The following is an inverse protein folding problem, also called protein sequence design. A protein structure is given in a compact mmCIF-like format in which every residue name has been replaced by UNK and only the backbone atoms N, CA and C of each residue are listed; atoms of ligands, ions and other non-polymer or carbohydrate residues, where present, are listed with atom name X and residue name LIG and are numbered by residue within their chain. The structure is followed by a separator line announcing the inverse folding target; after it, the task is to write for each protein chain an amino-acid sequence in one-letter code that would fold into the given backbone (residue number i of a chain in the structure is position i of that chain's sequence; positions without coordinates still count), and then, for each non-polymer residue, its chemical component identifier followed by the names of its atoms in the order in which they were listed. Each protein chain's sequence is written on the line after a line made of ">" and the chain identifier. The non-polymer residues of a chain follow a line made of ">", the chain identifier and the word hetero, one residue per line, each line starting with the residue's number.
data_IF_910841617651
#
_entry.id   IF_910841617651
#
_cell.length_a   1.000
_cell.length_b   1.000
_cell.length_c   1.000
_cell.angle_alpha   90.00
_cell.angle_beta   90.00
_cell.angle_gamma   90.00
#
_symmetry.space_group_name_H-M   'P 1'
#
loop_
_entity.id
_entity.type
_entity.pdbx_description
1 polymer ?
#
# COMPACT_ATOMS: atom_id res chain seq x y z
N UNK A 1 8.34 -14.92 0.95
CA UNK A 1 9.11 -15.46 -0.20
C UNK A 1 9.90 -14.23 -0.76
N UNK A 2 11.02 -14.44 -1.40
CA UNK A 2 11.32 -12.96 -2.53
C UNK A 2 10.62 -13.36 -3.64
N UNK A 3 10.86 -14.68 -3.97
CA UNK A 3 10.35 -14.74 -5.42
C UNK A 3 8.98 -14.52 -5.97
N UNK A 4 8.14 -15.31 -4.81
CA UNK A 4 6.64 -14.90 -4.85
C UNK A 4 6.49 -13.22 -5.02
N UNK A 5 7.08 -12.26 -4.24
CA UNK A 5 6.79 -11.08 -4.34
C UNK A 5 7.40 -10.00 -5.99
N UNK A 6 8.53 -10.72 -6.24
CA UNK A 6 8.84 -10.29 -7.79
C UNK A 6 7.87 -11.10 -8.96
N UNK A 7 7.46 -12.24 -8.83
CA UNK A 7 6.31 -12.89 -9.69
C UNK A 7 5.16 -12.01 -9.66
N UNK A 8 4.88 -11.70 -8.31
CA UNK A 8 3.32 -10.71 -8.27
C UNK A 8 3.63 -9.52 -9.09
N UNK A 9 5.01 -8.86 -8.70
CA UNK A 9 4.83 -7.72 -8.98
C UNK A 9 4.98 -7.53 -10.59
N UNK A 10 5.48 -8.41 -11.26
CA UNK A 10 5.76 -8.68 -12.67
C UNK A 10 4.44 -9.06 -13.30
N UNK A 11 3.71 -9.28 -12.66
CA UNK A 11 2.10 -9.23 -12.81
C UNK A 11 1.55 -8.86 -13.06
N UNK A 12 1.34 -7.76 -11.60
CA UNK A 12 0.47 -6.51 -11.72
C UNK A 12 1.20 -5.51 -12.94
N UNK A 13 2.73 -5.53 -13.00
CA UNK A 13 3.35 -4.88 -14.22
C UNK A 13 2.84 -5.01 -15.65
N UNK A 14 2.88 -6.36 -15.75
CA UNK A 14 2.35 -6.89 -17.05
C UNK A 14 0.81 -5.98 -17.72
N UNK A 15 0.13 -6.38 -16.56
CA UNK A 15 -1.22 -6.70 -16.60
C UNK A 15 -1.71 -5.10 -16.58
N UNK A 16 -1.18 -3.89 -16.02
CA UNK A 16 -1.22 -2.95 -15.99
C UNK A 16 -0.89 -2.40 -17.70
N UNK A 17 0.51 -2.49 -18.16
CA UNK A 17 1.11 -2.48 -19.44
C UNK A 17 0.33 -2.37 -20.41
N UNK A 18 -0.57 -3.55 -20.23
CA UNK A 18 -1.59 -4.32 -21.94
C UNK A 18 -2.94 -3.97 -21.55
N UNK A 19 -3.20 -3.13 -20.53
CA UNK A 19 -4.51 -3.05 -20.30
C UNK A 19 -5.64 -4.12 -19.74
N UNK A 20 -5.09 -4.99 -19.06
CA UNK A 20 -5.86 -5.99 -18.89
C UNK A 20 -6.45 -6.20 -16.96
N UNK A 21 -7.36 -4.92 -17.58
CA UNK A 21 -7.60 -4.74 -15.38
C UNK A 21 -8.12 -5.63 -14.63
N UNK A 22 -9.09 -6.61 -15.46
CA UNK A 22 -9.59 -7.96 -14.21
C UNK A 22 -8.52 -8.66 -13.93
N UNK A 23 -7.00 -8.85 -14.91
CA UNK A 23 -6.15 -9.85 -14.44
C UNK A 23 -5.13 -8.90 -13.26
N UNK A 24 -5.02 -7.74 -13.68
CA UNK A 24 -4.59 -6.43 -12.68
C UNK A 24 -5.12 -6.64 -11.38
N UNK A 25 -6.49 -6.80 -11.27
CA UNK A 25 -7.37 -6.55 -10.25
C UNK A 25 -7.04 -7.89 -9.33
N UNK A 26 -7.53 -8.96 -9.88
CA UNK A 26 -7.32 -10.34 -9.36
C UNK A 26 -5.83 -10.68 -9.31
N UNK A 27 -5.15 -10.13 -9.72
CA UNK A 27 -3.30 -10.19 -9.28
C UNK A 27 -2.92 -9.39 -7.94
N UNK A 28 -3.38 -8.41 -7.79
CA UNK A 28 -3.53 -7.32 -6.63
C UNK A 28 -4.43 -7.74 -5.19
N UNK A 29 -5.42 -8.53 -5.40
CA UNK A 29 -6.34 -9.18 -4.27
C UNK A 29 -5.18 -10.43 -3.97
N UNK A 30 -4.76 -11.29 -5.16
CA UNK A 30 -4.31 -12.58 -4.35
C UNK A 30 -2.40 -12.07 -3.79
N UNK A 31 -2.15 -10.97 -4.03
CA UNK A 31 -1.01 -10.13 -3.78
C UNK A 31 -1.27 -9.65 -1.99
N UNK A 32 -2.21 -9.17 -2.06
CA UNK A 32 -2.41 -8.78 -0.69
C UNK A 32 -2.54 -9.88 0.44
N UNK A 33 -3.21 -11.27 0.33
CA UNK A 33 -3.16 -12.47 0.90
C UNK A 33 -1.82 -13.05 0.90
N UNK A 34 -1.14 -12.50 0.26
CA UNK A 34 0.50 -13.52 0.31
C UNK A 34 1.37 -12.44 0.74
N UNK A 35 1.44 -11.25 0.44
CA UNK A 35 2.02 -10.23 0.79
C UNK A 35 2.09 -9.66 2.54
N UNK A 36 3.48 -10.01 3.37
CA UNK A 36 2.79 -9.37 4.57
C UNK A 36 3.78 -7.97 5.20
N UNK A 37 2.50 -7.24 4.84
CA UNK A 37 2.93 -5.79 5.57
C UNK A 37 3.54 -5.45 6.85
N UNK A 38 4.71 -4.76 7.05
CA UNK A 38 4.91 -4.93 8.29
C UNK A 38 5.55 -3.63 8.08
N UNK A 39 5.74 -2.61 9.15
CA UNK A 39 6.63 -1.49 9.94
C UNK A 39 7.60 -0.88 9.05
N UNK A 40 8.33 -1.51 8.34
CA UNK A 40 9.57 -1.62 7.83
C UNK A 40 8.86 -1.59 6.12
N UNK A 41 8.17 -2.23 6.07
CA UNK A 41 8.07 -2.33 4.40
C UNK A 41 6.44 -1.19 3.95
N UNK A 42 5.73 -0.72 5.04
CA UNK A 42 4.30 -0.16 4.87
C UNK A 42 5.07 0.65 3.75
N UNK A 43 5.22 1.69 4.47
CA UNK A 43 5.63 2.93 3.99
C UNK A 43 5.95 3.04 2.01
N UNK A 44 6.87 1.99 1.43
CA UNK A 44 7.40 1.39 0.11
C UNK A 44 6.24 0.74 -0.49
N UNK A 45 5.23 -0.25 0.09
CA UNK A 45 3.75 -0.79 -0.21
C UNK A 45 2.92 0.76 -0.45
N UNK A 46 2.93 1.61 0.17
CA UNK A 46 1.94 2.28 -0.17
C UNK A 46 2.46 3.12 -1.40
N UNK A 47 3.70 3.85 -1.77
CA UNK A 47 4.22 4.37 -3.00
C UNK A 47 4.49 3.51 -3.94
N UNK A 48 4.73 1.97 -3.87
CA UNK A 48 4.28 1.32 -4.89
C UNK A 48 3.04 1.15 -5.61
N UNK A 49 1.93 0.68 -4.80
CA UNK A 49 0.72 0.72 -4.90
C UNK A 49 0.17 1.70 -5.29
N UNK A 50 0.39 2.85 -5.06
CA UNK A 50 0.47 4.37 -5.72
C UNK A 50 0.52 4.80 -7.19
N UNK A 51 2.00 4.52 -7.55
CA UNK A 51 2.55 4.50 -8.76
C UNK A 51 2.11 3.29 -9.56
N UNK A 52 1.44 2.11 -9.09
CA UNK A 52 0.69 1.27 -9.92
C UNK A 52 -0.58 1.36 -10.26
N UNK A 53 -0.99 2.27 -9.51
CA UNK A 53 -2.86 2.16 -9.14
C UNK A 53 -3.56 1.26 -8.87
N UNK A 54 -3.11 0.46 -7.60
CA UNK A 54 -3.56 -0.85 -7.47
C UNK A 54 -4.19 -0.05 -5.69
N UNK A 55 -5.63 -0.54 -5.93
CA UNK A 55 -6.34 0.76 -4.77
C UNK A 55 -6.34 -0.21 -3.74
N UNK A 56 -6.57 -1.45 -4.24
CA UNK A 56 -6.87 -2.48 -2.88
C UNK A 56 -5.80 -2.89 -2.12
N UNK A 57 -4.71 -2.79 -2.49
CA UNK A 57 -3.27 -2.84 -2.14
C UNK A 57 -2.95 -1.93 -1.13
N UNK A 58 -2.96 -0.36 -1.59
CA UNK A 58 -2.77 0.93 -1.20
C UNK A 58 -3.59 0.93 -0.40
N UNK A 59 -5.15 0.50 0.50
CA UNK A 59 -6.41 0.15 0.98
C UNK A 59 -5.33 -0.15 2.26
N UNK A 60 -5.24 -1.75 1.83
CA UNK A 60 -4.63 -2.83 2.61
C UNK A 60 -3.23 -2.26 3.54
N UNK A 61 -2.68 -1.19 3.46
CA UNK A 61 -1.19 -0.42 3.55
C UNK A 61 -1.48 0.39 4.64
N UNK A 62 -2.60 1.48 4.00
CA UNK A 62 -2.85 2.51 4.94
C UNK A 62 -4.04 1.76 6.12
N UNK A 63 -4.96 0.60 6.06
CA UNK A 63 -5.26 0.09 6.83
C UNK A 63 -4.23 -0.40 7.99
N UNK A 64 -3.00 -1.08 7.77
CA UNK A 64 -2.22 -1.56 8.58
C UNK A 64 -1.30 -0.45 9.29
N UNK A 65 -1.37 0.75 8.66
CA UNK A 65 -0.88 1.55 9.15
C UNK A 65 -1.23 2.26 10.27
N UNK A 66 -2.52 2.39 9.90
CA UNK A 66 -3.71 2.89 10.97
C UNK A 66 -4.11 1.87 12.58
N UNK A 67 -4.08 0.99 11.89
CA UNK A 67 -4.36 -0.09 13.63
C UNK A 67 -2.68 -0.27 13.69
N UNK A 68 -2.02 -0.27 13.57
CA UNK A 68 -0.43 -0.50 14.05
C UNK A 68 0.53 0.75 14.52
N UNK A 69 0.18 2.16 14.93
CA UNK A 69 0.03 3.18 15.06
C UNK A 69 1.23 3.50 16.48
N UNK A 70 2.01 2.89 16.94
CA UNK A 70 3.12 3.90 17.60
C UNK A 70 3.96 4.98 17.20
N UNK A 71 4.39 5.92 17.87
CA UNK A 71 5.04 7.52 16.99
C UNK A 71 5.70 7.19 16.11
N UNK A 72 6.66 6.08 16.17
CA UNK A 72 7.62 5.64 15.91
C UNK A 72 7.43 5.64 14.16
N UNK A 73 6.65 4.47 13.89
CA UNK A 73 5.72 4.30 12.44
C UNK A 73 5.36 5.12 12.30
N UNK A 74 4.77 5.91 12.67
CA UNK A 74 4.09 7.31 11.83
C UNK A 74 4.94 8.15 11.22
N UNK A 75 6.15 8.18 12.22
CA UNK A 75 7.62 9.45 11.95
C UNK A 75 8.26 8.88 10.58
N UNK A 76 8.17 7.44 10.76
CA UNK A 76 9.13 7.02 10.02
C UNK A 76 8.54 7.00 8.25
N UNK A 77 7.34 6.37 8.50
CA UNK A 77 6.45 6.17 6.80
C UNK A 77 5.67 7.64 6.76
N UNK A 78 5.82 8.50 7.32
CA UNK A 78 5.51 10.05 6.92
C UNK A 78 6.80 10.99 6.53
N UNK A 79 8.46 10.02 7.42
CA UNK A 79 9.22 10.79 6.45
C UNK A 79 9.64 10.67 4.78
N UNK A 80 8.97 8.86 4.56
CA UNK A 80 9.39 8.45 3.31
C UNK A 80 8.20 9.28 2.20
N UNK A 81 7.09 9.13 2.93
CA UNK A 81 5.77 10.00 1.82
C UNK A 81 5.88 11.27 1.63
N UNK A 82 6.47 12.17 2.68
CA UNK A 82 6.28 13.73 2.12
C UNK A 82 7.00 13.82 1.23
N UNK A 83 7.77 12.85 -0.08
CA UNK A 83 7.83 12.99 -1.14
C UNK A 83 6.68 13.77 -2.06
N UNK A 84 5.14 13.17 -2.09
CA UNK A 84 4.33 13.56 -2.26
C UNK A 84 2.81 14.25 -1.48
N UNK A 85 2.69 15.05 -1.90
CA UNK A 85 1.36 15.97 -0.87
C UNK A 85 0.32 15.29 -0.93
N UNK A 86 -0.24 14.31 -2.20
CA UNK A 86 -1.18 13.55 -2.19
C UNK A 86 -1.34 12.59 -1.09
N UNK A 87 -0.23 11.75 -1.05
CA UNK A 87 -0.60 10.86 -0.18
C UNK A 87 -0.02 10.73 1.25
N UNK A 88 0.62 12.21 1.50
CA UNK A 88 0.75 12.44 3.18
C UNK A 88 -0.72 13.11 3.01
N UNK A 89 -1.52 13.55 2.15
CA UNK A 89 -2.90 14.24 2.59
C UNK A 89 -3.90 12.90 2.99
N UNK A 90 -3.90 11.81 1.93
CA UNK A 90 -4.47 10.93 1.99
C UNK A 90 -4.09 9.97 3.56
N UNK A 91 -3.11 9.83 3.90
CA UNK A 91 -2.87 9.39 5.21
C UNK A 91 -2.99 10.55 6.42
N UNK A 92 -2.98 11.70 6.50
CA UNK A 92 -3.95 12.44 7.67
C UNK A 92 -5.35 12.14 7.73
N UNK A 93 -5.82 12.23 6.37
CA UNK A 93 -7.24 11.24 6.59
C UNK A 93 -7.64 10.20 6.80
N UNK A 94 -6.88 9.45 6.03
CA UNK A 94 -6.62 7.77 7.26
C UNK A 94 -6.65 7.76 8.75
N UNK A 95 -5.55 8.56 9.01
CA UNK A 95 -5.66 8.62 10.67
C UNK A 95 -6.76 9.35 10.86
N UNK A 96 -7.25 10.50 10.55
CA UNK A 96 -8.53 11.01 11.02
C UNK A 96 -9.84 10.55 11.20
N UNK A 97 -10.14 9.57 10.43
CA UNK A 97 -11.11 8.53 10.44
C UNK A 97 -10.88 7.46 11.72
N UNK A 98 -9.75 7.31 12.01
CA UNK A 98 -9.54 6.53 13.29
C UNK A 98 -10.03 7.15 14.69
N UNK A 99 -9.99 8.81 14.79
CA UNK A 99 -10.15 9.45 16.25
C UNK A 99 -12.00 9.31 16.47
N UNK A 100 -12.95 9.29 15.23
CA UNK A 100 -14.38 9.53 15.00
C UNK A 100 -14.84 7.84 15.30
N UNK A 101 -13.96 6.69 15.34
CA UNK A 101 -14.70 5.41 15.59
C UNK A 101 -14.74 5.19 17.04
N UNK A 102 -14.10 5.58 18.10
CA UNK A 102 -14.30 5.71 19.54
C UNK A 102 -15.49 6.41 19.91
#
# INVERSE_FOLDING_TARGET
>A
MPERDVAAKALIEASDKYGLDNLKLAAELTYVQIFEITVDNVADTILYSDAKNCGEFKKAALKFLTEHTDEEVEKRSIGKLYQSESLTNELILAMSKRSKST
#
